data_IF_287878412553
#
_entry.id   IF_287878412553
#
_cell.length_a   1.000
_cell.length_b   1.000
_cell.length_c   1.000
_cell.angle_alpha   90.00
_cell.angle_beta   90.00
_cell.angle_gamma   90.00
#
_symmetry.space_group_name_H-M   'P 1'
#
loop_
_entity.id
_entity.type
_entity.pdbx_description
1 polymer ?
#
# COMPACT_ATOMS: atom_id res chain seq x y z
N UNK A 1 28.72 15.66 1.87
CA UNK A 1 26.85 15.18 2.18
C UNK A 1 26.38 15.07 0.96
N UNK A 2 26.06 13.86 0.76
CA UNK A 2 25.68 13.94 -1.01
C UNK A 2 24.39 12.90 -0.33
N UNK A 3 23.23 13.14 0.21
CA UNK A 3 22.01 12.21 0.64
C UNK A 3 21.22 11.90 -0.78
N UNK A 4 22.29 10.60 -1.78
CA UNK A 4 21.51 10.25 -3.22
C UNK A 4 20.29 9.35 -2.30
N UNK A 5 19.17 10.37 -2.21
CA UNK A 5 17.88 9.48 -2.08
C UNK A 5 17.68 8.80 -3.17
N UNK A 6 17.91 7.61 -3.50
CA UNK A 6 18.02 7.13 -4.69
C UNK A 6 16.26 7.07 -5.00
N UNK A 7 15.89 7.29 -6.32
CA UNK A 7 14.39 8.03 -6.56
C UNK A 7 13.39 7.01 -6.39
N UNK A 8 13.04 6.86 -5.12
CA UNK A 8 12.04 5.79 -4.44
C UNK A 8 11.13 5.78 -5.22
N UNK A 9 10.53 4.55 -6.03
CA UNK A 9 9.36 4.71 -6.87
C UNK A 9 8.50 4.51 -5.47
N UNK A 10 7.33 5.09 -5.90
CA UNK A 10 5.78 5.39 -5.40
C UNK A 10 4.85 5.25 -5.60
N UNK A 11 3.48 4.39 -5.09
CA UNK A 11 2.81 4.22 -5.57
C UNK A 11 1.21 4.48 -4.70
N UNK A 12 0.25 4.89 -5.67
CA UNK A 12 -0.52 5.46 -4.64
C UNK A 12 -2.34 4.59 -4.91
N UNK A 13 -3.13 3.81 -4.33
CA UNK A 13 -4.30 3.66 -4.99
C UNK A 13 -5.32 4.21 -3.78
N UNK A 14 -6.05 4.95 -4.58
CA UNK A 14 -7.61 5.47 -4.02
C UNK A 14 -8.70 4.44 -4.07
N UNK A 15 -9.06 3.98 -3.08
CA UNK A 15 -10.24 3.09 -3.09
C UNK A 15 -11.60 3.46 -2.43
N UNK A 16 -12.31 4.02 -2.91
CA UNK A 16 -13.61 4.49 -2.45
C UNK A 16 -14.20 3.40 -1.97
N UNK A 17 -14.92 3.71 -0.58
CA UNK A 17 -15.45 2.46 0.27
C UNK A 17 -16.55 2.94 1.18
N UNK A 18 -17.53 2.69 1.77
CA UNK A 18 -18.34 3.24 2.64
C UNK A 18 -18.01 3.17 3.95
N UNK A 19 -16.97 1.97 3.93
CA UNK A 19 -16.04 1.12 4.79
C UNK A 19 -14.95 0.98 5.45
N UNK A 20 -13.93 2.39 4.99
CA UNK A 20 -13.01 2.21 4.95
C UNK A 20 -12.12 2.00 6.16
N UNK A 21 -12.49 1.86 7.26
CA UNK A 21 -11.64 1.39 8.50
C UNK A 21 -12.08 -0.14 8.54
N UNK A 22 -12.92 -1.05 8.39
CA UNK A 22 -13.18 -1.97 8.42
C UNK A 22 -12.04 -2.85 7.46
N UNK A 23 -12.12 -2.44 6.27
CA UNK A 23 -10.96 -3.06 5.59
C UNK A 23 -9.55 -2.87 6.04
N UNK A 24 -9.35 -1.48 6.50
CA UNK A 24 -7.97 -1.17 7.26
C UNK A 24 -7.77 -2.32 8.04
N UNK A 25 -9.00 -2.56 8.77
CA UNK A 25 -8.48 -3.68 10.43
C UNK A 25 -8.54 -4.93 9.66
N UNK A 26 -9.08 -4.89 9.14
CA UNK A 26 -8.73 -6.67 8.07
C UNK A 26 -7.62 -6.75 7.56
N UNK A 27 -6.96 -6.01 6.76
CA UNK A 27 -5.60 -5.90 6.34
C UNK A 27 -4.44 -5.82 7.35
N UNK A 28 -4.64 -4.91 8.75
CA UNK A 28 -3.66 -4.76 9.58
C UNK A 28 -4.01 -6.08 10.18
N UNK A 29 -5.05 -6.58 10.48
CA UNK A 29 -4.98 -7.86 11.07
C UNK A 29 -4.61 -8.93 10.38
N UNK A 30 -4.67 -9.51 9.29
CA UNK A 30 -4.20 -10.45 8.61
C UNK A 30 -2.47 -10.25 7.98
N UNK A 31 -2.43 -9.36 7.74
CA UNK A 31 -1.09 -9.46 7.20
C UNK A 31 -0.21 -9.15 8.74
N UNK A 32 -0.75 -8.44 9.68
CA UNK A 32 0.32 -8.15 11.07
C UNK A 32 0.38 -10.03 11.87
N UNK A 33 -0.01 -11.22 11.07
CA UNK A 33 0.79 -12.56 10.96
C UNK A 33 1.83 -12.68 10.53
N UNK A 34 2.50 -12.05 9.82
CA UNK A 34 3.65 -11.98 9.29
C UNK A 34 4.14 -10.72 9.07
N UNK A 35 3.88 -9.28 8.88
CA UNK A 35 4.39 -8.34 8.90
C UNK A 35 4.30 -7.75 10.42
N UNK A 36 5.01 -6.36 10.92
CA UNK A 36 5.14 -6.31 11.93
C UNK A 36 4.25 -4.21 11.43
N UNK A 37 3.21 -3.68 11.45
CA UNK A 37 2.34 -2.49 11.78
C UNK A 37 2.57 -1.87 12.75
N UNK A 38 2.61 -0.41 12.40
CA UNK A 38 2.76 0.55 13.08
C UNK A 38 1.53 1.70 13.25
N UNK A 39 0.73 1.94 13.65
CA UNK A 39 -0.22 2.12 13.37
C UNK A 39 -0.31 3.43 14.00
N UNK A 40 -0.78 4.91 13.97
CA UNK A 40 -0.58 6.49 14.16
C UNK A 40 -1.83 6.99 13.67
N UNK A 41 -2.93 7.23 14.50
CA UNK A 41 -3.88 7.77 13.83
C UNK A 41 -5.04 6.89 12.78
N UNK A 42 -5.13 7.38 11.79
CA UNK A 42 -5.96 6.76 10.67
C UNK A 42 -4.96 6.08 9.99
N UNK A 43 -3.34 6.01 9.98
CA UNK A 43 -2.34 5.65 9.76
C UNK A 43 -1.79 4.46 9.77
N UNK A 44 -1.37 3.49 8.97
CA UNK A 44 -0.82 2.42 9.28
C UNK A 44 0.23 1.85 8.21
N UNK A 45 1.34 1.57 8.95
CA UNK A 45 2.39 1.05 7.77
C UNK A 45 3.28 -0.12 8.57
N UNK A 46 3.81 -0.69 7.48
CA UNK A 46 4.49 -1.78 7.37
C UNK A 46 5.47 -1.97 6.79
N UNK A 47 6.65 -2.49 6.67
CA UNK A 47 7.80 -3.26 5.68
C UNK A 47 7.20 -4.29 5.01
N UNK A 48 7.67 -4.47 3.76
CA UNK A 48 6.97 -5.60 2.92
C UNK A 48 8.33 -6.06 2.16
N UNK A 49 9.06 -7.06 2.86
CA UNK A 49 10.16 -6.83 1.96
C UNK A 49 11.50 -5.72 1.90
N UNK A 50 11.97 -5.02 0.70
CA UNK A 50 12.46 -4.15 0.43
C UNK A 50 11.40 -2.67 0.14
N UNK A 51 10.26 -2.94 0.35
CA UNK A 51 9.49 -2.20 0.07
C UNK A 51 8.49 -1.84 1.31
N UNK A 52 7.45 -0.84 1.46
CA UNK A 52 6.71 -0.28 2.54
C UNK A 52 5.53 0.07 2.16
N UNK A 53 4.63 -0.78 2.81
CA UNK A 53 3.29 -0.52 2.39
C UNK A 53 2.48 0.34 3.66
N UNK A 54 1.65 1.29 3.27
CA UNK A 54 1.01 2.29 3.82
C UNK A 54 -0.59 2.13 3.96
N UNK A 55 -1.47 1.86 4.84
CA UNK A 55 -2.95 1.87 4.85
C UNK A 55 -3.28 3.53 5.61
N UNK A 56 -3.92 4.22 4.63
CA UNK A 56 -4.85 5.43 5.68
C UNK A 56 -5.78 5.55 5.54
N UNK A 57 -7.02 5.19 6.35
CA UNK A 57 -8.10 5.38 6.46
C UNK A 57 -8.55 6.87 6.40
N UNK A 58 -9.21 6.58 5.40
CA UNK A 58 -9.65 8.44 4.86
C UNK A 58 -11.79 8.69 5.31
N UNK A 59 -12.03 9.51 4.96
CA UNK A 59 -13.69 9.58 4.71
C UNK A 59 -14.03 8.80 3.59
N UNK A 60 -14.89 7.65 4.00
CA UNK A 60 -15.27 7.12 1.99
C UNK A 60 -14.34 6.39 1.63
N UNK A 61 -12.68 7.13 1.78
CA UNK A 61 -12.40 5.97 0.63
C UNK A 61 -10.98 5.77 1.92
N UNK A 62 -10.49 4.60 1.39
CA UNK A 62 -9.32 3.85 2.27
C UNK A 62 -7.92 3.65 0.99
N UNK A 63 -6.64 4.62 1.68
CA UNK A 63 -5.73 4.97 0.73
C UNK A 63 -5.05 3.82 1.01
N UNK A 64 -4.51 3.41 -0.27
CA UNK A 64 -2.74 2.45 0.08
C UNK A 64 -1.53 3.05 -0.57
N UNK A 65 -0.89 3.66 0.55
CA UNK A 65 0.73 4.17 -0.71
C UNK A 65 1.60 3.14 -0.33
N UNK A 66 2.26 3.06 -1.47
CA UNK A 66 3.80 2.07 -1.34
C UNK A 66 4.43 2.71 -1.65
N UNK A 67 5.97 2.18 -1.02
CA UNK A 67 7.28 3.10 -1.62
C UNK A 67 8.27 2.10 -1.43
N UNK A 68 8.97 2.09 -2.15
CA UNK A 68 10.56 1.03 -1.97
C UNK A 68 11.74 1.60 -3.15
N UNK A 69 12.90 0.79 -3.41
CA UNK A 69 13.93 0.73 -3.94
C UNK A 69 13.80 0.84 -5.54
N UNK A 70 12.88 0.04 -6.03
CA UNK A 70 12.82 0.00 -7.27
C UNK A 70 11.07 -0.42 -7.20
N UNK A 71 11.15 -0.62 -8.84
CA UNK A 71 9.95 -1.00 -9.25
C UNK A 71 9.41 -2.28 -9.13
N UNK A 72 9.81 -3.38 -8.77
CA UNK A 72 10.07 -4.81 -8.09
C UNK A 72 9.56 -5.21 -6.47
N UNK A 73 10.30 -4.26 -5.91
CA UNK A 73 9.95 -4.60 -4.47
C UNK A 73 8.06 -3.34 -4.78
N UNK A 74 8.06 -2.13 -5.36
CA UNK A 74 6.76 -1.81 -5.15
C UNK A 74 5.43 -2.10 -5.80
N UNK A 75 5.91 -3.47 -7.09
CA UNK A 75 5.00 -4.13 -7.56
C UNK A 75 4.47 -5.50 -6.17
N UNK A 76 5.29 -5.87 -5.71
CA UNK A 76 5.04 -6.72 -4.48
C UNK A 76 4.36 -6.35 -3.76
N UNK A 77 4.56 -4.85 -3.25
CA UNK A 77 4.00 -4.81 -2.01
C UNK A 77 2.29 -4.10 -2.31
N UNK A 78 2.39 -3.69 -3.96
CA UNK A 78 1.31 -3.65 -4.47
C UNK A 78 0.22 -4.67 -4.46
N UNK A 79 0.84 -5.63 -4.82
CA UNK A 79 -0.06 -7.10 -4.98
C UNK A 79 -0.38 -7.75 -3.56
N UNK A 80 0.52 -7.46 -2.47
CA UNK A 80 0.47 -7.68 -1.29
C UNK A 80 -1.28 -6.93 -1.02
N UNK A 81 -1.22 -5.66 -0.60
CA UNK A 81 -2.15 -5.23 -0.60
C UNK A 81 -3.26 -5.05 -1.56
N UNK A 82 -3.09 -4.83 -2.44
CA UNK A 82 -3.95 -5.15 -3.36
C UNK A 82 -5.04 -6.62 -3.87
N UNK A 83 -4.32 -7.56 -3.57
CA UNK A 83 -5.14 -9.09 -3.73
C UNK A 83 -5.95 -9.13 -2.41
N UNK A 84 -5.31 -8.84 -1.39
CA UNK A 84 -6.17 -8.85 0.54
C UNK A 84 -7.15 -8.15 0.34
N UNK A 85 -7.23 -6.95 -0.02
CA UNK A 85 -7.84 -5.98 0.01
C UNK A 85 -9.33 -6.72 -1.03
N UNK A 86 -9.26 -7.19 -2.12
CA UNK A 86 -9.91 -7.18 -2.84
C UNK A 86 -10.57 -8.59 -2.48
N UNK A 87 -10.00 -9.53 -2.12
CA UNK A 87 -10.30 -11.03 -1.42
C UNK A 87 -11.09 -10.79 -0.26
N UNK A 88 -10.92 -9.77 0.87
CA UNK A 88 -11.79 -8.86 1.54
C UNK A 88 -13.07 -8.89 0.97
N UNK A 89 -13.51 -7.58 -0.10
CA UNK A 89 -14.07 -7.50 -0.66
C UNK A 89 -15.12 -8.23 -1.84
N UNK A 90 -15.58 -9.37 -1.52
CA UNK A 90 -15.66 -10.39 -1.81
C UNK A 90 -17.56 -10.05 -1.99
N UNK A 91 -17.90 -8.99 -1.11
CA UNK A 91 -19.75 -8.75 -1.06
C UNK A 91 -19.60 -7.41 -1.71
N UNK A 92 -18.79 -6.63 -1.85
CA UNK A 92 -18.65 -5.08 -2.94
C UNK A 92 -17.60 -5.14 -3.58
N UNK A 93 -18.06 -4.21 -4.51
CA UNK A 93 -17.05 -3.90 -5.86
C UNK A 93 -15.57 -3.19 -5.53
N UNK A 94 -14.68 -3.30 -4.75
CA UNK A 94 -14.13 -2.65 -4.60
C UNK A 94 -12.84 -2.79 -5.76
N UNK A 95 -12.83 -1.46 -6.55
CA UNK A 95 -11.78 -1.83 -7.01
C UNK A 95 -10.24 -0.88 -6.97
N UNK A 96 -9.02 -1.26 -7.14
CA UNK A 96 -8.44 -1.26 -6.55
C UNK A 96 -7.22 -0.64 -8.04
N UNK A 97 -7.09 0.76 -7.99
CA UNK A 97 -6.81 1.39 -9.23
C UNK A 97 -4.97 2.23 -8.38
N UNK A 98 -4.13 1.40 -9.08
CA UNK A 98 -2.79 1.98 -8.44
C UNK A 98 -2.13 3.33 -9.56
N UNK A 99 -1.84 4.46 -8.76
CA UNK A 99 -1.06 5.32 -9.73
C UNK A 99 0.84 5.52 -9.27
N UNK A 100 1.56 4.64 -9.70
CA UNK A 100 2.50 5.02 -9.88
C UNK A 100 3.69 5.85 -9.94
N UNK A 101 4.50 6.66 -9.42
CA UNK A 101 5.27 7.75 -9.63
C UNK A 101 7.01 7.02 -9.32
N UNK A 102 7.79 7.34 -10.19
CA UNK A 102 9.01 6.76 -10.33
C UNK A 102 9.86 6.82 -11.64
N UNK A 103 10.80 7.38 -11.25
CA UNK A 103 11.95 7.50 -12.41
C UNK A 103 11.72 5.93 -12.64
N UNK A 104 11.74 5.63 -14.15
CA UNK A 104 12.20 3.69 -14.36
C UNK A 104 13.70 3.88 -14.75
N UNK A 105 14.39 3.42 -13.65
CA UNK A 105 15.83 2.97 -13.09
C UNK A 105 15.55 1.57 -14.39
N UNK A 106 15.78 1.85 -15.79
CA UNK A 106 16.13 0.88 -16.47
C UNK A 106 16.51 1.15 -18.00
N UNK A 107 17.37 1.05 -18.28
CA UNK A 107 17.90 1.90 -19.74
C UNK A 107 16.68 1.83 -21.04
N UNK A 108 16.27 2.22 -22.03
CA UNK A 108 15.23 2.35 -23.02
C UNK A 108 15.76 1.18 -23.97
#
# INVERSE_FOLDING_TARGET
MNDTTAAAVTSRADVPTDQPGRYAKQLISHLGRKLDFTTDGPVSTAAVGAGTGQVVVGEGVLTLFVSGPDEVSVATVEHVLGSHLLRFATREELTVAWSRTGAPTGPP
#
